data_IF_003017293769
#
_entry.id   IF_003017293769
#
_cell.length_a   1.000
_cell.length_b   1.000
_cell.length_c   1.000
_cell.angle_alpha   90.00
_cell.angle_beta   90.00
_cell.angle_gamma   90.00
#
_symmetry.space_group_name_H-M   'P 1'
#
loop_
_entity.id
_entity.type
_entity.pdbx_description
1 polymer ?
#
# COMPACT_ATOMS: atom_id res chain seq x y z
N UNK A 1 -19.85 -15.88 -3.37
CA UNK A 1 -18.98 -15.67 -4.84
C UNK A 1 -18.75 -14.38 -4.92
N UNK A 2 -19.75 -13.82 -4.47
CA UNK A 2 -19.99 -11.81 -5.04
C UNK A 2 -19.12 -11.18 -3.97
N UNK A 3 -19.32 -11.16 -2.90
CA UNK A 3 -18.24 -10.88 -1.61
C UNK A 3 -17.02 -10.65 -1.96
N UNK A 4 -16.17 -11.97 -1.92
CA UNK A 4 -15.25 -12.02 -2.53
C UNK A 4 -14.09 -11.43 -3.58
N UNK A 5 -15.08 -11.76 -4.57
CA UNK A 5 -15.11 -10.94 -5.63
C UNK A 5 -15.00 -9.07 -5.66
N UNK A 6 -15.31 -9.03 -4.87
CA UNK A 6 -15.82 -7.16 -4.84
C UNK A 6 -15.05 -6.71 -4.08
N UNK A 7 -14.57 -7.60 -2.90
CA UNK A 7 -13.26 -6.82 -2.52
C UNK A 7 -12.27 -7.33 -2.83
N UNK A 8 -11.94 -8.22 -3.29
CA UNK A 8 -10.89 -8.82 -4.22
C UNK A 8 -10.24 -7.76 -5.58
N UNK A 9 -11.34 -6.79 -6.22
CA UNK A 9 -11.21 -6.06 -6.90
C UNK A 9 -10.92 -4.63 -6.18
N UNK A 10 -11.21 -3.97 -5.04
CA UNK A 10 -11.34 -3.53 -4.58
C UNK A 10 -9.58 -3.22 -4.19
N UNK A 11 -9.13 -4.00 -3.33
CA UNK A 11 -7.29 -4.50 -2.68
C UNK A 11 -6.69 -4.10 -4.18
N UNK A 12 -7.39 -5.16 -5.39
CA UNK A 12 -6.64 -5.20 -6.55
C UNK A 12 -6.43 -3.96 -7.08
N UNK A 13 -7.36 -3.15 -7.34
CA UNK A 13 -7.50 -1.91 -7.63
C UNK A 13 -6.33 -0.79 -6.93
N UNK A 14 -6.84 -0.94 -5.79
CA UNK A 14 -5.29 -0.33 -4.79
C UNK A 14 -4.38 -0.66 -4.53
N UNK A 15 -3.81 -1.71 -4.82
CA UNK A 15 -2.43 -2.01 -5.00
C UNK A 15 -1.53 -1.77 -6.23
N UNK A 16 -2.89 -2.07 -7.52
CA UNK A 16 -2.19 -1.60 -8.70
C UNK A 16 -2.16 0.10 -8.47
N UNK A 17 -2.83 0.80 -8.02
CA UNK A 17 -2.63 2.46 -8.04
C UNK A 17 -1.39 2.74 -7.20
N UNK A 18 -1.13 1.56 -5.86
CA UNK A 18 -0.04 2.07 -5.03
C UNK A 18 1.52 2.10 -6.12
N UNK A 19 1.22 1.01 -6.77
CA UNK A 19 2.49 0.34 -7.29
C UNK A 19 3.06 1.28 -8.86
N UNK A 20 1.37 2.16 -9.11
CA UNK A 20 1.50 2.86 -10.64
C UNK A 20 2.01 4.75 -9.69
N UNK A 21 1.54 4.90 -8.64
CA UNK A 21 2.00 6.24 -7.96
C UNK A 21 2.94 6.09 -7.72
N UNK A 22 3.51 4.67 -7.14
CA UNK A 22 5.24 4.69 -7.26
C UNK A 22 6.20 4.93 -8.27
N UNK A 23 5.75 3.91 -8.83
CA UNK A 23 6.87 4.12 -10.25
C UNK A 23 6.81 5.15 -10.74
N UNK A 24 5.54 6.14 -11.07
CA UNK A 24 5.41 7.24 -11.38
C UNK A 24 6.46 8.73 -10.51
N UNK A 25 5.85 8.54 -8.89
CA UNK A 25 6.99 8.89 -8.41
C UNK A 25 8.50 9.16 -8.68
N UNK A 26 8.48 7.46 -8.61
CA UNK A 26 10.30 7.40 -8.82
C UNK A 26 10.78 7.96 -10.53
N UNK A 27 10.20 7.89 -11.40
CA UNK A 27 10.03 8.63 -12.83
C UNK A 27 10.37 9.80 -13.03
N UNK A 28 9.17 10.52 -12.38
CA UNK A 28 9.23 11.67 -12.28
C UNK A 28 10.28 12.73 -11.26
N UNK A 29 10.13 11.90 -10.52
CA UNK A 29 11.58 12.13 -9.74
C UNK A 29 12.90 12.20 -10.44
N UNK A 30 13.18 11.45 -10.91
CA UNK A 30 14.74 11.03 -11.94
C UNK A 30 14.71 11.58 -13.27
N UNK A 31 13.57 11.76 -13.89
CA UNK A 31 13.50 12.51 -15.21
C UNK A 31 13.59 13.80 -14.44
N UNK A 32 13.28 14.48 -13.90
CA UNK A 32 12.85 15.76 -13.51
C UNK A 32 14.33 15.88 -13.02
N UNK A 33 15.36 16.46 -13.65
CA UNK A 33 17.14 16.26 -12.52
C UNK A 33 16.90 17.81 -11.96
N UNK A 34 15.68 18.22 -12.03
CA UNK A 34 15.67 19.71 -11.13
C UNK A 34 15.96 19.74 -9.59
N UNK A 35 16.95 20.33 -8.89
CA UNK A 35 16.30 20.61 -7.05
C UNK A 35 15.16 20.63 -6.81
N UNK A 36 14.27 21.25 -7.97
CA UNK A 36 12.86 21.88 -7.79
C UNK A 36 11.57 20.88 -7.23
N UNK A 37 11.99 20.23 -7.80
CA UNK A 37 11.46 18.64 -8.08
C UNK A 37 11.34 18.12 -6.63
N UNK A 38 13.04 18.07 -6.59
CA UNK A 38 13.12 17.05 -4.91
C UNK A 38 12.58 18.15 -4.00
N UNK A 39 13.02 19.45 -3.93
CA UNK A 39 12.49 20.16 -2.46
C UNK A 39 11.18 20.11 -2.44
N UNK A 40 10.42 20.21 -3.71
CA UNK A 40 9.00 20.25 -3.00
C UNK A 40 8.27 18.79 -2.58
N UNK A 41 8.95 17.87 -3.27
CA UNK A 41 8.89 15.91 -2.44
C UNK A 41 9.00 15.95 -1.14
N UNK A 42 10.20 16.78 -0.72
CA UNK A 42 10.76 16.83 0.81
C UNK A 42 10.12 17.66 1.51
N UNK A 43 9.25 18.84 0.95
CA UNK A 43 8.70 19.07 2.05
C UNK A 43 7.27 18.63 2.33
N UNK A 44 6.32 18.10 1.23
CA UNK A 44 5.67 16.91 0.92
C UNK A 44 6.07 16.12 2.22
N UNK A 45 6.82 15.38 2.20
CA UNK A 45 6.94 14.28 2.95
C UNK A 45 7.36 14.38 4.22
N UNK A 46 7.94 16.11 4.68
CA UNK A 46 8.31 16.40 6.01
C UNK A 46 6.63 16.83 6.23
N UNK A 47 5.85 17.39 5.75
CA UNK A 47 4.15 17.64 6.37
C UNK A 47 3.74 16.48 6.37
N UNK A 48 3.92 15.56 5.57
CA UNK A 48 3.20 13.93 6.14
C UNK A 48 4.13 13.44 7.39
N UNK A 49 4.98 13.70 7.33
CA UNK A 49 6.00 13.36 8.85
C UNK A 49 5.53 13.93 10.42
N UNK A 50 5.64 14.97 10.00
CA UNK A 50 4.47 15.80 11.07
C UNK A 50 3.81 15.22 11.45
N UNK A 51 2.78 15.37 10.55
CA UNK A 51 1.32 14.78 11.01
C UNK A 51 1.27 13.34 11.32
N UNK A 52 2.03 12.68 10.72
CA UNK A 52 1.99 11.14 11.40
C UNK A 52 2.72 11.50 12.73
N UNK A 53 3.61 12.07 13.22
CA UNK A 53 4.09 12.04 14.63
C UNK A 53 3.09 12.34 14.98
N UNK A 54 2.81 13.48 15.23
CA UNK A 54 1.40 13.97 15.57
C UNK A 54 0.31 12.88 15.85
N UNK A 55 0.20 12.51 15.17
CA UNK A 55 -0.92 11.19 15.18
C UNK A 55 -0.56 10.12 15.94
N UNK A 56 0.84 10.24 16.38
CA UNK A 56 1.80 8.88 16.68
C UNK A 56 1.77 9.24 18.42
N UNK A 57 1.89 10.27 19.06
CA UNK A 57 2.19 10.84 20.45
C UNK A 57 0.64 11.41 20.85
N UNK A 58 -0.10 11.74 19.79
CA UNK A 58 -1.33 12.66 20.41
C UNK A 58 -2.32 11.82 20.57
N UNK A 59 -2.73 11.66 21.88
CA UNK A 59 -3.83 10.69 22.54
C UNK A 59 -3.79 9.20 21.95
N UNK A 60 -2.64 8.79 21.72
CA UNK A 60 -2.62 7.29 21.28
C UNK A 60 -1.90 6.29 21.70
N UNK A 61 -2.85 5.67 22.39
CA UNK A 61 -2.25 4.69 23.42
C UNK A 61 -1.72 3.52 22.91
N UNK A 62 -2.24 2.83 21.93
CA UNK A 62 -2.01 2.14 21.18
C UNK A 62 -0.49 2.02 20.43
N UNK A 63 0.21 1.19 21.05
CA UNK A 63 2.04 0.76 20.93
C UNK A 63 2.31 0.45 19.71
N UNK A 64 1.09 -0.32 18.79
CA UNK A 64 1.14 -0.86 17.42
C UNK A 64 0.75 0.15 16.80
N UNK A 65 -0.18 1.00 16.53
CA UNK A 65 -0.10 2.01 15.40
C UNK A 65 0.53 3.50 15.59
N UNK A 66 1.28 3.61 16.73
CA UNK A 66 2.06 4.53 16.98
C UNK A 66 3.52 3.76 16.69
N UNK A 67 4.02 2.85 16.37
CA UNK A 67 4.98 2.53 15.98
C UNK A 67 4.73 2.51 14.38
N UNK A 68 3.99 1.91 13.76
CA UNK A 68 3.24 2.26 12.44
C UNK A 68 3.54 3.90 11.83
N UNK A 69 3.26 4.76 12.67
CA UNK A 69 3.01 6.15 12.06
C UNK A 69 4.43 6.44 12.38
N UNK A 70 5.40 6.29 13.47
CA UNK A 70 6.58 6.71 13.87
C UNK A 70 7.54 6.12 12.07
N UNK A 71 7.28 4.70 11.92
CA UNK A 71 8.12 3.89 11.19
C UNK A 71 7.85 5.00 9.78
N UNK A 72 6.23 4.89 9.16
CA UNK A 72 6.12 5.64 7.75
C UNK A 72 6.74 7.13 8.16
N UNK A 73 6.75 7.93 9.27
CA UNK A 73 6.88 9.19 9.30
C UNK A 73 8.99 9.38 9.06
N UNK A 74 9.87 8.32 9.62
CA UNK A 74 11.22 7.97 9.50
C UNK A 74 11.74 7.48 8.38
N UNK A 75 10.77 7.05 7.58
CA UNK A 75 11.29 6.48 5.76
C UNK A 75 10.86 7.94 5.36
N UNK A 76 9.51 8.82 5.58
CA UNK A 76 9.63 9.69 4.86
C UNK A 76 10.23 11.13 4.88
N UNK A 77 10.93 11.06 6.08
CA UNK A 77 11.82 12.32 6.46
C UNK A 77 13.38 11.43 5.55
N UNK A 78 13.56 10.12 5.99
CA UNK A 78 14.98 9.63 5.12
C UNK A 78 14.92 9.79 3.79
N UNK A 79 13.90 9.44 3.32
CA UNK A 79 13.16 9.00 1.65
C UNK A 79 13.33 10.73 0.79
N UNK A 80 12.77 11.51 1.91
CA UNK A 80 12.62 12.98 1.28
C UNK A 80 14.47 13.97 0.80
N UNK A 81 15.21 13.18 2.14
CA UNK A 81 16.64 13.60 2.17
C UNK A 81 17.09 12.91 1.17
N UNK A 82 16.92 12.01 1.11
CA UNK A 82 17.70 11.15 -0.23
C UNK A 82 17.52 11.92 -1.57
N UNK A 83 15.99 12.27 -1.44
CA UNK A 83 15.44 12.88 -2.75
C UNK A 83 16.52 13.97 -3.44
N UNK A 84 16.59 14.82 -2.43
CA UNK A 84 17.52 16.06 -2.53
C UNK A 84 18.90 15.83 -2.93
N UNK A 85 19.56 15.14 -2.08
CA UNK A 85 20.89 14.46 -1.10
C UNK A 85 21.60 13.70 -2.73
N UNK A 86 21.02 13.25 -3.63
CA UNK A 86 21.58 12.37 -4.90
C UNK A 86 21.97 13.10 -6.00
N UNK A 87 23.07 13.37 -6.79
CA UNK A 87 23.69 14.29 -7.61
C UNK A 87 23.05 13.54 -8.58
N UNK A 88 22.40 14.23 -10.12
CA UNK A 88 22.11 13.52 -11.27
C UNK A 88 22.96 12.70 -11.88
N UNK A 89 24.62 12.47 -11.65
CA UNK A 89 25.09 11.48 -12.27
C UNK A 89 24.95 9.92 -11.24
N UNK A 90 24.67 10.31 -10.45
CA UNK A 90 24.46 8.78 -9.79
C UNK A 90 23.74 7.75 -10.33
N UNK A 91 22.32 8.37 -11.09
CA UNK A 91 21.55 7.76 -11.16
C UNK A 91 21.71 7.21 -13.12
N UNK A 92 23.08 7.70 -13.39
CA UNK A 92 23.59 7.20 -14.52
C UNK A 92 24.92 5.90 -14.29
N UNK A 93 25.68 6.59 -13.52
CA UNK A 93 27.02 6.28 -13.02
C UNK A 93 27.09 5.08 -11.60
N UNK A 94 26.24 5.07 -11.00
CA UNK A 94 26.07 3.95 -9.99
C UNK A 94 25.44 2.89 -10.59
N UNK A 95 26.39 1.81 -10.13
CA UNK A 95 25.66 0.48 -10.01
C UNK A 95 24.35 0.29 -9.70
N UNK A 96 23.63 -0.96 -10.21
CA UNK A 96 22.33 -1.61 -10.59
C UNK A 96 22.11 -1.78 -8.97
N UNK A 97 22.93 -2.34 -8.34
CA UNK A 97 22.57 -2.61 -6.70
C UNK A 97 22.06 -1.23 -5.64
N UNK A 98 23.62 -0.60 -5.76
CA UNK A 98 23.60 0.89 -5.17
C UNK A 98 22.30 1.99 -5.58
N UNK A 99 21.72 2.03 -6.94
CA UNK A 99 20.54 2.46 -7.49
C UNK A 99 19.29 1.88 -6.49
N UNK A 100 18.96 0.43 -6.77
CA UNK A 100 17.90 0.10 -6.01
C UNK A 100 18.11 -0.01 -4.87
N UNK A 101 19.07 0.27 -4.19
CA UNK A 101 18.50 0.35 -2.17
C UNK A 101 18.38 1.64 -2.36
N UNK A 102 19.36 2.92 -3.06
CA UNK A 102 18.92 3.97 -2.77
C UNK A 102 17.45 4.48 -3.19
N UNK A 103 16.87 3.73 -4.55
CA UNK A 103 15.71 4.19 -4.79
C UNK A 103 14.75 3.47 -4.07
N UNK A 104 14.85 2.44 -3.34
CA UNK A 104 14.04 2.01 -2.61
C UNK A 104 13.42 2.68 -1.09
N UNK A 105 14.40 3.26 -0.87
CA UNK A 105 14.05 4.21 0.23
C UNK A 105 13.14 5.11 0.24
N UNK A 106 12.88 5.86 -0.57
CA UNK A 106 11.46 6.84 -1.21
C UNK A 106 10.62 6.62 -1.74
N UNK A 107 10.68 5.22 -2.02
CA UNK A 107 9.86 4.02 -2.85
C UNK A 107 9.04 3.76 -1.57
N UNK A 108 9.44 2.64 -0.60
CA UNK A 108 8.85 2.45 0.94
C UNK A 108 8.10 3.86 1.47
N UNK A 109 8.51 5.12 1.47
CA UNK A 109 7.89 5.82 2.21
C UNK A 109 6.76 6.19 1.70
N UNK A 110 6.76 6.44 0.70
CA UNK A 110 5.54 6.45 -0.41
C UNK A 110 4.41 5.75 -0.33
N UNK A 111 5.13 4.27 -0.55
CA UNK A 111 3.81 2.84 -0.42
C UNK A 111 3.61 2.70 1.36
N UNK A 112 4.02 3.27 2.43
CA UNK A 112 3.79 3.56 3.72
C UNK A 112 2.87 4.04 4.07
N UNK A 113 2.86 5.65 3.52
CA UNK A 113 1.97 6.57 3.46
C UNK A 113 1.14 6.24 2.71
N UNK A 114 0.21 5.91 1.89
CA UNK A 114 -0.32 5.11 0.60
C UNK A 114 -1.29 4.27 1.86
N UNK A 115 -0.24 3.47 2.38
CA UNK A 115 -0.82 2.24 2.92
C UNK A 115 -1.49 2.65 4.17
N UNK A 116 -1.54 3.56 4.81
CA UNK A 116 -1.76 4.48 5.71
C UNK A 116 -3.40 4.95 5.60
N UNK A 117 -3.06 5.46 4.09
CA UNK A 117 -4.21 6.40 3.40
C UNK A 117 -4.99 5.40 3.29
N UNK A 118 -4.85 4.38 2.19
CA UNK A 118 -6.13 3.12 1.82
C UNK A 118 -7.23 2.69 2.89
N UNK A 119 -6.04 2.19 4.44
CA UNK A 119 -7.22 1.93 5.57
C UNK A 119 -8.19 2.93 5.61
N UNK A 120 -7.94 3.86 5.64
CA UNK A 120 -9.22 4.76 5.56
C UNK A 120 -10.78 4.63 4.37
N UNK A 121 -9.99 4.75 3.20
CA UNK A 121 -10.45 4.34 2.43
C UNK A 121 -11.53 2.96 2.29
N UNK A 122 -10.98 1.73 2.56
CA UNK A 122 -11.53 0.19 2.73
C UNK A 122 -11.91 0.49 4.10
N UNK A 123 -11.57 1.25 5.01
CA UNK A 123 -13.03 1.33 6.14
C UNK A 123 -14.13 1.42 5.72
N UNK A 124 -14.96 1.93 4.93
CA UNK A 124 -15.67 2.19 3.89
C UNK A 124 -16.47 1.54 3.08
N UNK A 125 -15.23 1.25 1.96
CA UNK A 125 -15.55 0.53 0.96
C UNK A 125 -15.98 -0.78 1.15
N UNK A 126 -15.04 -1.71 2.38
CA UNK A 126 -15.07 -2.86 2.56
C UNK A 126 -15.31 -3.25 4.03
N UNK A 127 -15.72 -2.50 4.70
CA UNK A 127 -15.65 -2.52 6.28
C UNK A 127 -16.59 -3.71 6.59
N UNK A 128 -17.60 -4.19 6.11
CA UNK A 128 -18.09 -5.24 6.99
C UNK A 128 -17.76 -6.65 6.22
N UNK A 129 -16.22 -6.67 5.48
CA UNK A 129 -15.56 -7.57 5.34
C UNK A 129 -14.66 -7.30 6.40
N UNK A 130 -13.34 -6.57 6.76
CA UNK A 130 -12.80 -6.36 7.13
C UNK A 130 -13.57 -6.73 8.93
N UNK A 131 -14.71 -6.39 9.50
CA UNK A 131 -15.28 -6.63 10.62
C UNK A 131 -15.65 -8.17 10.73
N UNK A 132 -16.16 -8.81 9.95
CA UNK A 132 -16.40 -10.02 9.65
C UNK A 132 -15.39 -10.78 9.98
N UNK A 133 -13.95 -10.81 9.03
CA UNK A 133 -13.17 -11.27 9.57
C UNK A 133 -12.04 -10.96 10.35
N UNK A 134 -12.79 -10.19 11.60
CA UNK A 134 -12.13 -9.77 12.47
C UNK A 134 -10.23 -8.70 12.81
N UNK A 135 -10.73 -8.71 11.59
CA UNK A 135 -8.92 -7.61 11.08
C UNK A 135 -9.38 -6.36 11.82
N UNK A 136 -8.75 -5.96 12.93
CA UNK A 136 -8.42 -4.73 13.35
C UNK A 136 -7.90 -3.85 12.43
N UNK A 137 -7.87 -2.26 12.54
CA UNK A 137 -7.61 -1.17 11.97
C UNK A 137 -5.91 -1.26 11.55
N UNK A 138 -5.08 -1.69 12.92
CA UNK A 138 -3.73 -2.03 12.82
C UNK A 138 -3.07 -3.22 11.97
N UNK A 139 -4.00 -4.23 12.46
CA UNK A 139 -3.77 -5.33 11.31
C UNK A 139 -3.87 -5.18 9.68
N UNK A 140 -4.72 -4.60 9.74
CA UNK A 140 -4.85 -4.00 7.78
C UNK A 140 -3.71 -3.09 7.17
N UNK A 141 -3.41 -2.37 8.23
CA UNK A 141 -2.40 -1.60 8.03
C UNK A 141 -1.26 -2.21 7.85
N UNK A 142 -0.43 -2.48 8.85
CA UNK A 142 0.84 -3.78 8.95
C UNK A 142 0.40 -4.62 7.60
N UNK A 143 -0.81 -5.41 7.24
CA UNK A 143 -0.51 -6.19 5.40
C UNK A 143 -0.74 -5.20 4.70
N UNK A 144 -1.00 -4.05 4.54
CA UNK A 144 -0.73 -3.44 3.67
C UNK A 144 0.44 -2.64 3.33
N UNK A 145 1.02 -2.26 4.53
CA UNK A 145 2.74 -1.74 4.68
C UNK A 145 3.67 -2.90 4.55
N UNK A 146 3.49 -4.37 4.82
CA UNK A 146 4.01 -5.37 4.24
C UNK A 146 4.12 -5.91 2.94
N UNK A 147 3.17 -5.72 2.11
CA UNK A 147 3.24 -6.08 1.15
C UNK A 147 3.96 -4.82 0.37
N UNK A 148 3.55 -3.61 0.44
CA UNK A 148 3.91 -3.02 0.06
C UNK A 148 4.87 -2.60 -0.07
N UNK A 149 5.94 -3.13 1.49
CA UNK A 149 7.32 -3.14 0.99
C UNK A 149 8.03 -3.93 0.35
N UNK A 150 7.43 -4.97 -0.16
CA UNK A 150 8.41 -5.80 -1.29
C UNK A 150 7.72 -5.15 -2.64
N UNK A 151 6.75 -5.11 -2.70
CA UNK A 151 6.79 -3.77 -3.84
C UNK A 151 7.86 -2.75 -4.21
N UNK A 152 7.91 -1.80 -2.96
CA UNK A 152 8.76 -1.12 -3.54
C UNK A 152 10.16 -1.40 -3.77
N UNK A 153 10.14 -2.36 -3.17
CA UNK A 153 11.73 -2.92 -3.51
C UNK A 153 11.79 -3.37 -4.99
N UNK A 154 10.21 -4.22 -5.46
CA UNK A 154 10.56 -4.63 -7.12
C UNK A 154 10.31 -3.25 -7.93
N UNK A 155 10.19 -2.56 -7.85
CA UNK A 155 9.30 -1.21 -8.57
C UNK A 155 10.75 -0.62 -8.76
N UNK A 156 11.67 -0.09 -7.45
CA UNK A 156 12.88 0.13 -7.62
C UNK A 156 13.72 -0.62 -8.19
N UNK A 157 13.79 -1.85 -8.12
CA UNK A 157 14.64 -2.73 -8.85
C UNK A 157 14.90 -2.55 -10.45
N UNK A 158 13.17 -2.64 -11.12
CA UNK A 158 12.81 -2.38 -12.54
C UNK A 158 13.22 -1.18 -13.18
N UNK A 159 13.10 -0.06 -12.42
CA UNK A 159 13.87 1.44 -12.32
C UNK A 159 15.41 1.38 -12.62
N UNK A 160 15.86 0.94 -11.42
CA UNK A 160 17.24 0.63 -11.62
C UNK A 160 17.73 -0.17 -12.75
N UNK A 161 17.22 -1.02 -12.93
CA UNK A 161 17.84 -2.09 -14.16
C UNK A 161 17.72 -1.02 -15.56
N UNK A 162 16.36 -0.16 -15.65
CA UNK A 162 16.43 0.57 -17.08
C UNK A 162 17.26 1.16 -17.21
N UNK A 163 18.38 2.36 -16.23
CA UNK A 163 19.09 3.55 -16.36
C UNK A 163 20.39 3.39 -16.90
N UNK A 164 20.71 2.36 -17.87
CA UNK A 164 21.96 2.91 -18.59
C UNK A 164 22.07 3.17 -19.60
N UNK A 165 22.05 4.18 -20.05
CA UNK A 165 22.11 4.84 -21.70
C UNK A 165 23.95 4.86 -21.77
N UNK A 166 24.22 4.13 -22.33
CA UNK A 166 25.88 4.16 -22.52
C UNK A 166 26.19 5.28 -23.99
N UNK A 167 25.02 5.72 -24.47
CA UNK A 167 25.16 6.91 -24.89
C UNK A 167 24.50 8.41 -24.60
N UNK A 168 25.61 8.98 -24.86
CA UNK A 168 25.09 10.57 -24.87
C UNK A 168 24.26 11.38 -25.21
N UNK A 169 23.94 10.57 -26.22
CA UNK A 169 22.34 11.47 -27.29
C UNK A 169 20.83 11.41 -26.71
N UNK A 170 20.98 10.17 -26.11
CA UNK A 170 19.43 9.45 -25.62
C UNK A 170 18.98 10.51 -24.39
N UNK A 171 17.81 10.56 -24.51
CA UNK A 171 17.59 11.97 -23.92
C UNK A 171 17.23 11.49 -22.48
N UNK A 172 17.51 11.60 -21.13
CA UNK A 172 17.10 11.35 -20.03
C UNK A 172 15.45 10.75 -19.48
N UNK A 173 14.73 10.98 -20.28
CA UNK A 173 13.34 10.60 -20.66
C UNK A 173 12.78 9.27 -21.20
N UNK A 174 13.76 8.96 -22.10
CA UNK A 174 13.90 7.63 -22.83
C UNK A 174 13.92 6.27 -21.92
N UNK A 175 15.18 6.78 -21.39
CA UNK A 175 15.94 5.91 -20.24
C UNK A 175 14.76 5.22 -19.07
N UNK A 176 13.86 6.84 -18.59
CA UNK A 176 13.20 5.72 -17.58
C UNK A 176 11.91 5.60 -17.89
N UNK A 177 11.23 6.01 -19.25
CA UNK A 177 10.29 5.10 -19.98
C UNK A 177 10.71 3.81 -19.74
N UNK A 178 11.29 3.73 -20.25
CA UNK A 178 11.46 1.88 -20.33
C UNK A 178 11.55 1.32 -18.60
N UNK A 179 11.56 1.64 -17.79
CA UNK A 179 11.67 1.29 -16.32
C UNK A 179 10.27 1.57 -16.01
N UNK A 180 10.12 2.54 -15.94
CA UNK A 180 8.38 2.78 -16.13
C UNK A 180 7.63 1.23 -16.75
N UNK A 181 7.82 0.99 -17.55
CA UNK A 181 7.08 0.24 -19.15
C UNK A 181 7.57 -1.56 -18.03
N UNK A 182 8.54 -1.76 -17.64
CA UNK A 182 9.04 -3.10 -16.61
C UNK A 182 8.27 -2.63 -15.62
N UNK A 183 8.16 -1.77 -14.76
CA UNK A 183 7.41 -1.96 -13.58
C UNK A 183 5.62 -2.29 -13.52
N UNK A 184 5.01 -1.81 -15.23
CA UNK A 184 3.72 -2.78 -15.68
C UNK A 184 3.22 -3.98 -14.77
N UNK A 185 4.65 -5.32 -14.95
CA UNK A 185 4.44 -6.40 -14.82
C UNK A 185 4.44 -6.52 -12.94
N UNK A 186 4.83 -5.82 -12.24
CA UNK A 186 5.36 -5.37 -10.99
C UNK A 186 3.70 -4.98 -10.71
N UNK A 187 3.49 -4.45 -10.97
CA UNK A 187 1.68 -3.75 -10.95
C UNK A 187 0.84 -4.94 -11.02
N UNK A 188 0.88 -5.57 -12.07
CA UNK A 188 -0.49 -6.51 -12.19
C UNK A 188 0.54 -7.97 -11.09
N UNK A 189 1.09 -8.07 -10.85
CA UNK A 189 1.97 -8.85 -9.72
C UNK A 189 1.14 -8.59 -8.39
N UNK A 190 1.46 -7.44 -8.00
CA UNK A 190 0.60 -7.01 -6.71
C UNK A 190 -0.73 -6.83 -6.70
N UNK A 191 -1.30 -6.46 -7.74
CA UNK A 191 -2.82 -6.28 -8.06
C UNK A 191 -3.31 -8.18 -7.60
N UNK A 192 -2.31 -9.37 -8.45
CA UNK A 192 -3.01 -10.75 -8.12
C UNK A 192 -2.74 -10.82 -6.50
N UNK A 193 -1.30 -10.38 -5.72
CA UNK A 193 -1.03 -10.53 -4.71
C UNK A 193 -1.94 -9.89 -3.68
N UNK A 194 -2.46 -8.99 -3.81
CA UNK A 194 -3.64 -8.44 -3.00
C UNK A 194 -5.43 -9.22 -3.38
N UNK A 195 -5.60 -9.64 -4.86
CA UNK A 195 -7.15 -10.23 -4.79
C UNK A 195 -6.81 -11.82 -4.03
N UNK A 196 -5.70 -12.23 -3.97
CA UNK A 196 -4.73 -13.75 -3.16
C UNK A 196 -5.87 -13.23 -1.84
N UNK A 197 -5.27 -12.52 -1.47
CA UNK A 197 -5.12 -11.81 0.25
C UNK A 197 -6.51 -11.84 0.85
N UNK A 198 -7.01 -11.15 -0.22
CA UNK A 198 -8.64 -10.55 -0.25
C UNK A 198 -9.57 -12.06 0.01
N UNK A 199 -8.96 -13.04 -1.20
CA UNK A 199 -10.27 -14.35 -1.09
C UNK A 199 -9.47 -15.49 0.09
N UNK A 200 -8.33 -14.94 0.80
CA UNK A 200 -8.50 -15.30 1.55
C UNK A 200 -9.14 -15.20 3.28
N UNK A 201 -9.41 -13.79 3.23
CA UNK A 201 -9.95 -12.79 4.27
C UNK A 201 -11.44 -13.34 4.57
N UNK A 202 -11.87 -13.17 2.60
CA UNK A 202 -13.17 -13.55 2.66
C UNK A 202 -13.57 -14.83 2.93
N UNK A 203 -12.61 -16.12 2.87
CA UNK A 203 -12.99 -17.80 2.58
C UNK A 203 -12.35 -17.72 4.44
N UNK A 204 -12.11 -17.24 5.35
CA UNK A 204 -12.37 -17.82 6.73
C UNK A 204 -13.50 -17.28 7.13
N UNK A 205 -14.78 -16.40 6.58
CA UNK A 205 -15.80 -15.58 7.00
C UNK A 205 -16.86 -16.76 6.67
N UNK A 206 -16.41 -18.01 5.69
CA UNK A 206 -17.74 -18.69 5.69
C UNK A 206 -17.86 -19.77 6.41
N UNK A 207 -16.94 -20.21 7.15
CA UNK A 207 -16.69 -21.07 8.26
C UNK A 207 -17.10 -20.68 9.34
N UNK A 208 -17.46 -19.85 10.34
CA UNK A 208 -17.71 -18.81 11.07
C UNK A 208 -19.50 -18.65 11.15
N UNK A 209 -20.12 -18.29 9.83
CA UNK A 209 -20.94 -17.71 9.88
C UNK A 209 -22.27 -19.07 9.55
N UNK A 210 -21.85 -20.06 9.35
CA UNK A 210 -22.09 -21.33 9.14
C UNK A 210 -22.30 -22.19 10.67
N UNK A 211 -21.57 -21.49 11.70
CA UNK A 211 -22.15 -22.25 12.70
C UNK A 211 -22.90 -21.29 13.65
N UNK A 212 -23.27 -20.45 13.39
CA UNK A 212 -23.87 -19.61 14.17
C UNK A 212 -25.69 -19.40 13.73
N UNK A 213 -25.78 -20.23 12.90
CA UNK A 213 -27.15 -20.94 12.18
C UNK A 213 -27.59 -22.16 12.99
N UNK A 214 -27.52 -22.04 14.32
CA UNK A 214 -28.01 -22.98 15.45
C UNK A 214 -29.77 -22.09 15.16
N UNK A 215 -30.43 -22.89 14.85
CA UNK A 215 -32.23 -22.60 14.02
C UNK A 215 -32.37 -23.01 15.66
N UNK A 216 -32.69 -21.84 16.28
CA UNK A 216 -33.84 -22.06 17.32
C UNK A 216 -35.36 -22.23 16.84
N UNK A 217 -35.85 -23.60 16.89
CA UNK A 217 -37.18 -23.82 16.30
C UNK A 217 -37.71 -22.80 17.27
N UNK A 218 -38.82 -22.11 16.24
CA UNK A 218 -39.77 -21.11 16.77
C UNK A 218 -40.72 -22.00 17.58
N UNK A 219 -41.06 -21.44 18.32
CA UNK A 219 -42.46 -22.72 19.46
C UNK A 219 -43.32 -22.32 18.72
N UNK A 220 -44.04 -23.87 18.50
CA UNK A 220 -44.96 -24.27 18.11
C UNK A 220 -46.29 -23.12 19.06
N UNK A 221 -47.07 -22.00 18.61
CA UNK A 221 -48.04 -21.60 19.23
C UNK A 221 -49.15 -22.61 19.88
N UNK A 222 -48.72 -22.92 21.13
CA UNK A 222 -49.38 -24.30 21.79
C UNK A 222 -51.46 -23.45 21.93
N UNK A 223 -52.16 -23.70 20.77
CA UNK A 223 -53.10 -23.97 20.43
C UNK A 223 -54.07 -24.11 21.88
N UNK A 224 -54.65 -23.71 22.71
CA UNK A 224 -55.61 -23.40 23.59
C UNK A 224 -57.02 -24.22 23.12
N UNK A 225 -57.05 -25.47 23.58
CA UNK A 225 -58.19 -26.07 22.98
C UNK A 225 -59.18 -26.57 24.10
N UNK A 226 -59.26 -25.87 25.28
CA UNK A 226 -60.11 -25.96 26.23
C UNK A 226 -61.11 -25.41 27.25
N UNK A 227 -61.39 -24.23 25.93
CA UNK A 227 -62.36 -23.31 25.90
C UNK A 227 -63.51 -23.34 25.15
N UNK A 228 -63.84 -24.61 24.45
CA UNK A 228 -64.98 -24.97 23.66
C UNK A 228 -66.26 -25.86 24.10
N UNK A 229 -66.65 -25.82 25.23
CA UNK A 229 -68.06 -26.55 25.46
C UNK A 229 -68.71 -26.50 27.04
#
# INVERSE_FOLDING_TARGET
ATLARSTGIVLSVLAFLTSLLDSLFLSIFFASSGKVYGIIVLIAFLIIAGLLLFFAFYHNEDSKKKWEFIFTAVFAIVGGIIVISIPTRFHNTASILDRTVVYTIPSIALSSVLSIAWVFLTGFIIRDVLDSAKIDVSQERLLYISVNLIQALLVSMMIAFSSRSPYPDISTLDVYSEGFVYSIAVWILNAIIFFVIAYFITKNDRVDIAADYNSVPEPIPQTNYDNIA
#
